data_IF_909621111371
#
_entry.id   IF_909621111371
#
_cell.length_a   1.000
_cell.length_b   1.000
_cell.length_c   1.000
_cell.angle_alpha   90.00
_cell.angle_beta   90.00
_cell.angle_gamma   90.00
#
_symmetry.space_group_name_H-M   'P 1'
#
loop_
_entity.id
_entity.type
_entity.pdbx_description
1 polymer ?
#
# COMPACT_ATOMS: atom_id res chain seq x y z
N UNK A 1 -12.01 19.70 -3.37
CA UNK A 1 -13.31 18.37 -2.83
C UNK A 1 -12.54 17.40 -2.11
N UNK A 2 -12.88 17.32 -0.55
CA UNK A 2 -12.51 15.86 0.44
C UNK A 2 -12.29 14.72 -0.27
N UNK A 3 -11.41 14.24 0.06
CA UNK A 3 -10.41 13.16 -0.50
C UNK A 3 -11.83 12.01 0.08
N UNK A 4 -12.54 11.16 -0.71
CA UNK A 4 -13.02 10.25 0.38
C UNK A 4 -12.49 9.00 0.82
N UNK A 5 -12.67 8.62 1.62
CA UNK A 5 -12.37 7.11 2.31
C UNK A 5 -12.69 6.18 1.28
N UNK A 6 -12.03 5.24 1.12
CA UNK A 6 -12.37 3.63 -0.17
C UNK A 6 -11.83 2.96 0.81
N UNK A 7 -12.01 1.06 0.37
CA UNK A 7 -11.65 0.33 0.81
C UNK A 7 -11.16 -0.30 -0.58
N UNK A 8 -9.63 -0.75 -0.77
CA UNK A 8 -9.08 -1.48 -1.42
C UNK A 8 -8.37 -2.66 -1.48
N UNK A 9 -7.99 -3.47 -1.75
CA UNK A 9 -7.39 -4.68 -1.74
C UNK A 9 -5.67 -4.90 -1.53
N UNK A 10 -5.60 -5.96 -0.75
CA UNK A 10 -4.46 -6.21 -0.65
C UNK A 10 -3.92 -7.40 -1.32
N UNK A 11 -2.96 -7.89 -2.62
CA UNK A 11 -2.68 -8.15 -2.76
C UNK A 11 -1.14 -9.66 -2.32
N UNK A 12 -1.38 -10.23 -1.89
CA UNK A 12 -0.50 -11.68 -1.11
C UNK A 12 0.73 -12.10 -2.37
N UNK A 13 1.56 -12.22 -2.20
CA UNK A 13 2.24 -13.57 -2.88
C UNK A 13 1.74 -14.66 -3.36
N UNK A 14 1.23 -15.32 -1.96
CA UNK A 14 0.50 -16.30 -2.01
C UNK A 14 -1.00 -16.61 -2.30
N UNK A 15 -0.96 -15.41 -3.25
CA UNK A 15 -2.31 -15.56 -3.68
C UNK A 15 -3.82 -15.05 -3.04
N UNK A 16 -3.84 -14.61 -1.46
CA UNK A 16 -4.64 -14.26 -0.06
C UNK A 16 -4.79 -12.34 -0.61
N UNK A 17 -5.88 -12.48 -0.31
CA UNK A 17 -6.47 -11.01 -0.57
C UNK A 17 -6.58 -10.13 1.13
N UNK A 18 -6.21 -9.51 1.70
CA UNK A 18 -6.27 -8.05 2.39
C UNK A 18 -7.08 -7.39 2.32
N UNK A 19 -7.40 -6.38 2.80
CA UNK A 19 -8.28 -5.25 2.79
C UNK A 19 -7.30 -3.87 3.22
N UNK A 20 -7.45 -2.81 2.79
CA UNK A 20 -7.01 -1.32 2.78
C UNK A 20 -7.92 -0.57 2.82
N UNK A 21 -7.68 0.46 3.49
CA UNK A 21 -8.21 1.61 3.69
C UNK A 21 -7.38 2.74 2.42
N UNK A 22 -7.51 3.46 1.54
CA UNK A 22 -7.06 4.31 0.41
C UNK A 22 -7.84 5.78 1.32
N UNK A 23 -7.22 6.58 1.01
CA UNK A 23 -7.89 7.98 0.77
C UNK A 23 -6.72 9.26 -0.06
N UNK A 24 -6.81 9.82 -1.12
CA UNK A 24 -6.49 10.22 -1.98
C UNK A 24 -5.18 9.32 -2.27
N UNK A 25 -3.97 9.49 -2.44
CA UNK A 25 -2.92 8.67 -2.58
C UNK A 25 -1.99 7.86 -1.66
N UNK A 26 -2.40 8.05 -0.39
CA UNK A 26 -2.26 7.04 0.46
C UNK A 26 -2.95 5.82 0.88
N UNK A 27 -2.47 4.53 1.27
CA UNK A 27 -3.48 3.77 2.36
C UNK A 27 -2.82 2.90 3.20
N UNK A 28 -3.90 2.66 4.17
CA UNK A 28 -3.31 1.75 5.32
C UNK A 28 -3.93 0.37 5.68
N UNK A 29 -3.22 -0.40 5.70
CA UNK A 29 -3.63 -2.11 5.97
C UNK A 29 -2.84 -2.68 7.08
N UNK A 30 -3.50 -3.85 7.68
CA UNK A 30 -2.62 -4.84 8.53
C UNK A 30 -1.94 -5.75 7.35
N UNK A 31 -0.71 -6.48 7.93
CA UNK A 31 0.03 -7.21 7.39
C UNK A 31 -1.03 -8.43 7.64
N UNK A 32 -0.83 -9.69 6.97
CA UNK A 32 -1.69 -11.22 6.93
C UNK A 32 -0.65 -11.82 8.16
N UNK A 33 0.43 -11.04 8.56
CA UNK A 33 1.38 -12.01 9.50
C UNK A 33 0.80 -12.57 10.63
N UNK A 34 -0.32 -12.04 11.57
CA UNK A 34 -0.76 -11.80 12.62
C UNK A 34 -0.63 -10.74 13.24
N UNK A 35 0.42 -9.50 12.88
CA UNK A 35 1.12 -8.27 13.69
C UNK A 35 -0.09 -7.80 13.45
N UNK A 36 -0.36 -6.84 14.26
CA UNK A 36 -1.97 -5.53 14.48
C UNK A 36 -1.50 -4.35 14.08
N UNK A 37 -0.25 -4.41 14.02
CA UNK A 37 0.40 -2.76 13.58
C UNK A 37 -0.10 -2.42 12.05
N UNK A 38 -0.45 -1.05 12.03
CA UNK A 38 -1.14 -0.57 10.84
C UNK A 38 0.23 -0.44 10.02
N UNK A 39 0.46 -0.73 9.02
CA UNK A 39 1.46 -0.31 7.80
C UNK A 39 0.90 0.78 6.71
N UNK A 40 1.69 1.91 6.30
CA UNK A 40 1.01 3.02 5.98
C UNK A 40 1.89 3.58 4.49
N UNK A 41 1.27 3.40 3.33
CA UNK A 41 2.13 3.24 1.95
C UNK A 41 1.36 4.23 0.48
N UNK A 42 2.06 4.53 0.34
CA UNK A 42 1.59 5.78 -0.55
C UNK A 42 1.81 5.58 -1.81
N UNK A 43 0.81 5.57 -3.22
CA UNK A 43 1.01 5.83 -4.34
C UNK A 43 2.02 5.80 -5.97
N UNK A 44 1.96 7.09 -5.37
CA UNK A 44 3.46 7.79 -5.96
C UNK A 44 4.58 8.46 -4.94
N UNK A 45 5.71 7.42 -4.87
CA UNK A 45 6.64 7.76 -4.11
C UNK A 45 7.35 9.25 -4.47
N UNK A 46 7.56 9.96 -3.42
CA UNK A 46 7.92 11.41 -4.40
C UNK A 46 10.06 11.39 -4.08
N UNK A 47 10.60 11.32 -5.05
CA UNK A 47 12.00 11.61 -5.33
C UNK A 47 12.45 12.46 -3.80
N UNK A 48 11.49 13.63 -4.37
CA UNK A 48 11.94 15.37 -3.60
C UNK A 48 11.88 14.60 -2.07
N UNK A 49 11.06 14.04 -1.25
CA UNK A 49 10.83 13.94 0.38
C UNK A 49 11.92 12.20 0.57
N UNK A 50 12.30 11.86 -0.58
CA UNK A 50 13.08 10.38 0.16
C UNK A 50 11.77 9.24 0.68
N UNK A 51 10.66 9.32 0.04
CA UNK A 51 9.49 8.44 0.41
C UNK A 51 9.85 7.12 -0.44
N UNK A 52 9.98 6.39 0.56
CA UNK A 52 9.99 4.82 -0.17
C UNK A 52 8.96 4.54 -0.92
N UNK A 53 9.66 3.76 -2.52
CA UNK A 53 8.64 3.49 -2.77
C UNK A 53 7.77 1.83 -2.57
N UNK A 54 8.03 1.44 -1.18
CA UNK A 54 7.41 0.19 -0.38
C UNK A 54 7.55 0.52 1.15
N UNK A 55 6.78 -0.62 1.22
CA UNK A 55 7.00 -0.68 2.60
C UNK A 55 6.80 -1.59 3.59
N UNK A 56 8.06 -2.04 4.30
CA UNK A 56 8.52 -3.38 5.09
C UNK A 56 7.53 -3.39 6.15
N UNK A 57 6.84 -4.69 6.45
CA UNK A 57 6.34 -5.00 7.90
C UNK A 57 7.16 -5.65 8.57
N UNK A 58 7.38 -4.60 9.76
CA UNK A 58 8.80 -4.69 11.06
C UNK A 58 8.44 -6.58 11.72
N UNK A 59 7.35 -7.31 11.10
CA UNK A 59 7.35 -8.27 11.91
C UNK A 59 7.72 -9.44 11.12
N UNK A 60 7.29 -9.30 9.62
CA UNK A 60 7.66 -10.93 8.46
C UNK A 60 8.40 -10.47 7.57
N UNK A 61 9.13 -9.10 7.77
CA UNK A 61 9.66 -8.33 6.60
C UNK A 61 9.28 -8.23 4.95
N UNK A 62 7.96 -8.49 5.38
CA UNK A 62 7.50 -9.00 3.66
C UNK A 62 7.25 -7.25 3.07
N UNK A 63 7.46 -6.76 1.89
CA UNK A 63 7.38 -5.47 1.33
C UNK A 63 6.21 -5.37 0.67
N UNK A 64 5.52 -4.74 0.94
CA UNK A 64 4.24 -4.04 -0.16
C UNK A 64 4.49 -2.55 -1.28
N UNK A 65 4.32 -2.61 -2.14
CA UNK A 65 3.83 -1.11 -2.86
C UNK A 65 2.79 -0.91 -3.21
N UNK A 66 2.00 0.36 -3.19
CA UNK A 66 1.06 1.20 -3.23
C UNK A 66 0.95 1.12 -4.92
N UNK A 67 -0.27 0.98 -5.65
CA UNK A 67 -0.31 1.60 -6.88
C UNK A 67 -1.01 2.39 -7.09
N UNK A 68 -1.36 3.63 -8.22
CA UNK A 68 -2.27 4.18 -8.61
C UNK A 68 -2.33 3.74 -9.79
N UNK A 69 -3.62 4.37 -10.32
CA UNK A 69 -4.93 4.25 -11.19
C UNK A 69 -3.90 3.93 -13.12
N UNK A 70 -2.97 4.68 -12.99
CA UNK A 70 -2.34 5.10 -14.11
C UNK A 70 -2.39 6.52 -14.49
N UNK A 71 -1.94 7.37 -15.55
CA UNK A 71 -1.21 8.72 -16.28
C UNK A 71 -2.66 9.43 -15.40
N UNK A 72 -2.50 10.54 -14.41
CA UNK A 72 -3.28 11.63 -14.24
C UNK A 72 -4.30 11.07 -12.80
N UNK A 73 -4.29 10.11 -13.05
CA UNK A 73 -4.83 9.13 -11.29
C UNK A 73 -4.00 8.87 -10.24
N UNK A 74 -3.58 9.47 -9.45
CA UNK A 74 -2.75 9.73 -8.37
C UNK A 74 -3.57 9.09 -7.04
N UNK A 75 -4.79 9.04 -6.99
CA UNK A 75 -5.57 8.17 -5.82
C UNK A 75 -4.93 6.05 -5.56
N UNK A 76 -4.68 5.94 -4.60
CA UNK A 76 -4.07 4.67 -4.30
C UNK A 76 -5.41 3.54 -4.66
N UNK A 77 -5.22 2.72 -5.41
CA UNK A 77 -6.37 1.59 -5.86
C UNK A 77 -5.91 0.20 -5.70
N UNK A 78 -4.96 -0.47 -5.49
CA UNK A 78 -4.05 -1.37 -4.89
C UNK A 78 -2.96 -1.64 -4.00
N UNK A 79 -3.07 -2.34 -3.03
CA UNK A 79 -1.50 -2.59 -2.28
C UNK A 79 -1.46 -4.07 -2.82
N UNK A 80 0.13 -4.55 -3.07
CA UNK A 80 0.59 -5.21 -3.27
C UNK A 80 1.71 -6.06 -2.94
N UNK A 81 1.93 -7.41 -2.43
CA UNK A 81 3.40 -7.62 -1.99
C UNK A 81 4.26 -7.92 -3.07
N UNK A 82 5.04 -7.22 -2.78
CA UNK A 82 6.42 -7.18 -3.88
C UNK A 82 7.79 -8.23 -3.71
N UNK A 83 8.25 -8.96 -4.62
CA UNK A 83 9.72 -9.40 -4.28
C UNK A 83 11.17 -8.34 -4.43
N UNK A 84 12.01 -8.63 -3.59
CA UNK A 84 13.26 -7.72 -3.46
C UNK A 84 13.91 -8.83 -4.81
N UNK A 85 13.80 -7.70 -5.69
CA UNK A 85 14.72 -8.20 -6.64
C UNK A 85 16.39 -8.11 -6.45
#
# INVERSE_FOLDING_TARGET
MPKKRKQIDVMYQDGTRGKAIATGNNAAWVCNCGNEQLLLGRADPDNATNTPAWVECPACHRRFSVSSGGAGQQDAMEVSEITTA
#
